data_IF_572983838223
#
_entry.id   IF_572983838223
#
_cell.length_a   1.000
_cell.length_b   1.000
_cell.length_c   1.000
_cell.angle_alpha   90.00
_cell.angle_beta   90.00
_cell.angle_gamma   90.00
#
_symmetry.space_group_name_H-M   'P 1'
#
loop_
_entity.id
_entity.type
_entity.pdbx_description
1 polymer ?
#
# COMPACT_ATOMS: atom_id res chain seq x y z
N UNK A 1 -1.43 -0.64 -16.06
CA UNK A 1 -1.26 -0.31 -14.59
C UNK A 1 0.41 -1.00 -13.95
N UNK A 2 0.95 -0.36 -13.26
CA UNK A 2 2.04 -0.81 -12.77
C UNK A 2 2.17 -0.61 -10.96
N UNK A 3 2.79 -1.86 -10.74
CA UNK A 3 3.01 -2.73 -9.54
C UNK A 3 4.57 -3.43 -9.55
N UNK A 4 5.14 -2.49 -8.25
CA UNK A 4 6.05 -2.54 -7.54
C UNK A 4 6.53 -3.99 -7.00
N UNK A 5 7.70 -4.10 -6.15
CA UNK A 5 8.10 -4.72 -6.06
C UNK A 5 7.18 -5.26 -3.83
N UNK A 6 7.10 -6.47 -3.86
CA UNK A 6 6.77 -6.85 -2.70
C UNK A 6 5.27 -6.50 -2.19
N UNK A 7 4.04 -6.12 -3.45
CA UNK A 7 2.58 -5.65 -3.22
C UNK A 7 1.95 -7.27 -3.50
N UNK A 8 1.18 -7.19 -2.18
CA UNK A 8 0.01 -8.05 -1.91
C UNK A 8 -0.90 -7.88 -2.62
N UNK A 9 -1.35 -8.60 -3.47
CA UNK A 9 -3.05 -8.55 -4.41
C UNK A 9 -3.50 -9.76 -3.76
N UNK A 10 -4.95 -9.21 -3.06
CA UNK A 10 -5.90 -10.70 -2.26
C UNK A 10 -6.59 -10.95 -3.82
N UNK A 11 -7.18 -11.89 -3.76
CA UNK A 11 -7.97 -12.26 -4.95
C UNK A 11 -9.28 -11.53 -4.89
N UNK A 12 -9.82 -11.36 -6.46
CA UNK A 12 -10.47 -10.62 -6.67
C UNK A 12 -10.18 -9.13 -6.76
N UNK A 13 -9.23 -8.99 -6.50
CA UNK A 13 -8.65 -7.43 -6.95
C UNK A 13 -9.17 -7.08 -8.35
N UNK A 14 -9.43 -5.87 -8.67
CA UNK A 14 -9.94 -5.46 -9.91
C UNK A 14 -9.28 -4.10 -10.05
N UNK A 15 -8.02 -3.54 -10.82
CA UNK A 15 -7.53 -2.85 -11.52
C UNK A 15 -7.91 -1.99 -12.50
N UNK A 16 -8.59 -0.58 -12.63
CA UNK A 16 -9.31 -0.72 -13.53
C UNK A 16 -8.60 0.76 -14.42
N UNK A 17 -9.20 0.67 -15.87
CA UNK A 17 -7.84 1.36 -16.52
C UNK A 17 -8.55 2.25 -17.95
N UNK A 18 -9.80 2.84 -17.35
CA UNK A 18 -10.53 3.28 -18.54
C UNK A 18 -11.74 4.43 -17.74
N UNK A 19 -11.15 5.55 -17.69
CA UNK A 19 -11.83 6.71 -16.69
C UNK A 19 -13.11 7.13 -17.37
N UNK A 20 -13.31 7.04 -18.35
CA UNK A 20 -14.66 7.20 -18.98
C UNK A 20 -14.74 6.38 -20.51
N UNK A 21 -15.42 5.26 -19.83
CA UNK A 21 -15.73 4.05 -21.00
C UNK A 21 -16.86 4.57 -21.89
N UNK A 22 -16.80 4.23 -23.57
CA UNK A 22 -15.35 3.79 -24.00
C UNK A 22 -14.35 5.05 -24.26
N UNK A 23 -13.57 5.08 -23.96
CA UNK A 23 -12.26 5.93 -24.40
C UNK A 23 -10.84 5.54 -24.87
N UNK A 24 -10.36 6.31 -25.48
CA UNK A 24 -9.22 5.77 -25.92
C UNK A 24 -7.88 6.28 -25.43
N UNK A 25 -7.85 6.70 -24.00
CA UNK A 25 -7.39 7.03 -22.68
C UNK A 25 -7.32 6.17 -21.72
N UNK A 26 -6.44 5.47 -21.98
CA UNK A 26 -6.25 4.33 -20.84
C UNK A 26 -5.22 4.78 -20.23
N UNK A 27 -5.76 4.58 -18.69
CA UNK A 27 -4.67 5.27 -17.44
C UNK A 27 -4.93 4.21 -16.17
N UNK A 28 -3.80 2.90 -16.20
CA UNK A 28 -3.75 2.78 -15.50
C UNK A 28 -3.35 3.07 -13.86
N UNK A 29 -3.29 1.87 -12.87
CA UNK A 29 -2.83 2.25 -11.57
C UNK A 29 -1.88 1.89 -11.18
N UNK A 30 -0.98 2.97 -10.29
CA UNK A 30 0.04 2.54 -9.64
C UNK A 30 0.11 2.10 -8.52
N UNK A 31 0.92 0.80 -7.92
CA UNK A 31 0.57 0.11 -6.85
C UNK A 31 2.17 0.45 -6.45
N UNK A 32 2.26 1.55 -5.17
CA UNK A 32 3.95 1.14 -4.58
C UNK A 32 4.39 0.02 -4.01
N UNK A 33 5.16 0.01 -3.47
CA UNK A 33 6.14 -1.12 -2.77
C UNK A 33 5.07 -1.97 -1.42
N UNK A 34 5.13 -2.78 -1.06
CA UNK A 34 4.87 -3.55 -0.38
C UNK A 34 3.35 -2.63 0.51
N UNK A 35 2.67 -2.25 -0.81
CA UNK A 35 1.21 -2.00 -0.41
C UNK A 35 0.75 -3.46 -0.52
N UNK A 36 -0.85 -3.23 0.24
CA UNK A 36 -1.71 -4.51 0.32
C UNK A 36 -2.95 -4.13 -0.35
N UNK A 37 -3.03 -4.89 -1.27
CA UNK A 37 -4.80 -4.89 -1.32
C UNK A 37 -5.35 -6.32 -1.32
N UNK A 38 -6.90 -5.81 -0.32
CA UNK A 38 -7.12 -6.73 0.21
C UNK A 38 -8.37 -7.59 -0.84
N UNK A 39 -9.21 -8.78 -0.48
CA UNK A 39 -9.77 -9.59 -1.12
C UNK A 39 -10.79 -8.14 -1.58
N UNK A 40 -11.88 -8.55 -3.08
CA UNK A 40 -12.58 -8.06 -3.70
C UNK A 40 -12.74 -6.59 -4.16
N UNK A 41 -11.37 -5.81 -3.77
CA UNK A 41 -11.49 -4.58 -3.70
C UNK A 41 -11.18 -3.93 -5.46
N UNK A 42 -11.66 -2.82 -5.62
CA UNK A 42 -11.90 -2.55 -6.77
C UNK A 42 -11.09 -0.97 -6.60
N UNK A 43 -10.32 -0.32 -7.65
CA UNK A 43 -9.37 0.63 -8.10
C UNK A 43 -9.98 1.43 -8.96
N UNK A 44 -9.71 2.81 -9.25
CA UNK A 44 -10.38 3.93 -10.24
C UNK A 44 -9.10 3.50 -11.38
N UNK A 45 -9.32 3.87 -12.30
CA UNK A 45 -8.10 4.10 -12.93
C UNK A 45 -7.65 5.86 -12.41
N UNK A 46 -5.86 5.60 -13.20
CA UNK A 46 -5.09 6.52 -12.70
C UNK A 46 -4.63 6.83 -11.69
N UNK A 47 -5.00 6.15 -10.29
CA UNK A 47 -4.44 6.07 -9.44
C UNK A 47 -3.20 5.41 -8.56
N UNK A 48 -2.77 6.24 -7.79
CA UNK A 48 -1.90 6.16 -7.07
C UNK A 48 -1.96 5.31 -5.81
N UNK A 49 -1.60 3.95 -5.30
CA UNK A 49 -2.14 3.07 -3.95
C UNK A 49 -0.55 3.31 -3.47
N UNK A 50 -0.47 4.09 -2.34
CA UNK A 50 1.02 4.21 -1.73
C UNK A 50 1.72 3.52 -1.01
N UNK A 51 3.01 3.24 -0.87
CA UNK A 51 3.51 2.34 0.05
C UNK A 51 3.13 2.06 1.36
N UNK A 52 3.77 0.75 1.42
CA UNK A 52 3.34 0.15 2.82
C UNK A 52 1.41 0.31 3.62
N UNK A 53 0.64 1.01 2.61
CA UNK A 53 -0.78 1.06 2.71
C UNK A 53 -1.35 0.15 2.71
N UNK A 54 -2.85 -0.22 3.16
CA UNK A 54 -3.59 -1.28 3.04
C UNK A 54 -4.86 -0.88 2.78
N UNK A 55 -5.36 -1.53 2.10
CA UNK A 55 -6.74 -0.90 1.23
C UNK A 55 -7.76 -2.27 1.42
N UNK A 56 -8.67 -2.32 2.63
CA UNK A 56 -9.31 -3.12 2.96
C UNK A 56 -10.20 -3.64 2.28
N UNK A 57 -11.03 -5.24 2.35
CA UNK A 57 -11.58 -5.97 1.42
C UNK A 57 -12.75 -5.72 1.04
N UNK A 58 -12.99 -5.18 -0.55
CA UNK A 58 -14.97 -5.10 -0.75
C UNK A 58 -14.64 -4.04 -1.17
N UNK A 59 -13.33 -2.80 -0.66
CA UNK A 59 -13.33 -1.48 -0.29
C UNK A 59 -13.26 -0.76 -2.12
N UNK A 60 -13.65 -0.08 -2.46
CA UNK A 60 -13.92 0.94 -4.19
C UNK A 60 -13.00 2.27 -3.56
N UNK A 61 -11.88 2.35 -4.55
CA UNK A 61 -10.74 3.24 -4.12
C UNK A 61 -11.05 4.63 -4.94
N UNK A 62 -11.56 5.52 -4.97
CA UNK A 62 -11.95 6.59 -5.78
C UNK A 62 -10.38 7.85 -5.55
N UNK A 63 -9.75 7.88 -4.67
CA UNK A 63 -9.29 8.78 -5.02
C UNK A 63 -7.40 8.07 -4.44
N UNK A 64 -6.30 8.35 -4.58
CA UNK A 64 -5.09 8.23 -4.59
C UNK A 64 -4.91 7.82 -2.81
N UNK A 65 -3.98 6.89 -2.78
CA UNK A 65 -4.18 5.78 -1.36
C UNK A 65 -2.50 6.36 -0.95
N UNK A 66 -2.99 7.33 0.55
CA UNK A 66 -1.30 7.78 1.25
C UNK A 66 -0.60 6.89 1.81
N UNK A 67 0.58 6.71 1.49
CA UNK A 67 1.23 5.47 2.33
C UNK A 67 1.66 5.63 3.89
N UNK A 68 1.12 4.44 3.65
CA UNK A 68 1.16 3.67 5.23
C UNK A 68 -0.97 3.88 5.70
N UNK A 69 -1.51 4.56 4.56
CA UNK A 69 -2.68 4.84 5.19
C UNK A 69 -3.80 3.13 5.49
N UNK A 70 -4.47 3.32 6.27
CA UNK A 70 -5.58 1.97 5.93
C UNK A 70 -6.47 2.97 5.46
N UNK A 71 -7.24 2.35 4.17
CA UNK A 71 -8.65 2.97 3.27
C UNK A 71 -9.40 1.48 3.88
N UNK A 72 -10.70 1.82 3.97
CA UNK A 72 -11.78 1.31 3.99
C UNK A 72 -13.11 1.46 3.20
N UNK A 73 -14.10 0.63 3.22
CA UNK A 73 -15.41 0.81 2.57
C UNK A 73 -15.49 1.49 1.00
N UNK A 74 -17.04 1.97 0.92
CA UNK A 74 -17.21 2.37 -0.93
C UNK A 74 -17.81 3.83 -0.55
N UNK A 75 -17.74 4.89 -0.77
CA UNK A 75 -16.26 5.18 -1.78
C UNK A 75 -15.36 4.40 -0.54
N UNK A 76 -13.84 4.48 -0.94
CA UNK A 76 -12.68 4.09 0.09
C UNK A 76 -12.34 5.30 0.78
N UNK A 77 -11.98 5.16 2.21
CA UNK A 77 -11.78 6.05 3.14
C UNK A 77 -10.58 6.00 3.78
N UNK A 78 -9.33 6.95 4.18
CA UNK A 78 -8.71 6.94 5.32
C UNK A 78 -9.13 6.50 6.53
N UNK A 79 -8.96 5.45 7.11
CA UNK A 79 -9.78 5.60 8.49
C UNK A 79 -8.57 5.17 9.39
N UNK A 80 -7.17 4.60 8.84
CA UNK A 80 -6.41 4.80 9.91
C UNK A 80 -4.71 4.71 9.36
N UNK A 81 -3.55 4.71 10.00
CA UNK A 81 -2.39 4.23 9.75
C UNK A 81 -2.17 2.69 10.19
N UNK A 82 -1.09 2.00 8.81
CA UNK A 82 -1.00 0.49 9.55
C UNK A 82 0.20 0.46 10.39
N UNK A 83 0.83 1.66 10.83
CA UNK A 83 1.90 1.85 12.13
C UNK A 83 1.00 1.18 13.39
N UNK A 84 -0.57 1.51 13.95
CA UNK A 84 -1.22 1.34 14.36
C UNK A 84 -1.79 -0.15 14.47
N UNK A 85 -1.63 -1.02 13.66
CA UNK A 85 -2.23 -2.35 13.40
C UNK A 85 -1.36 -2.77 14.28
N UNK A 86 -2.57 -3.62 15.01
CA UNK A 86 -1.83 -5.13 16.03
C UNK A 86 -2.84 -6.18 15.97
N UNK A 87 -1.41 -6.63 15.99
CA UNK A 87 -1.78 -8.52 16.13
C UNK A 87 -2.70 -8.56 17.33
N UNK A 88 -4.47 -9.21 17.60
CA UNK A 88 -4.91 -9.41 18.11
C UNK A 88 -5.20 -10.19 19.18
N UNK A 89 -4.24 -11.44 18.80
CA UNK A 89 -3.64 -12.62 19.69
C UNK A 89 -2.80 -12.23 20.67
N UNK A 90 -1.36 -11.34 20.15
CA UNK A 90 -0.09 -10.85 20.63
C UNK A 90 -0.06 -9.88 21.15
N UNK A 91 -0.93 -8.84 20.80
CA UNK A 91 -0.87 -7.24 21.03
C UNK A 91 0.27 -6.43 20.44
N UNK A 92 0.87 -7.56 19.71
CA UNK A 92 2.68 -6.58 18.91
C UNK A 92 2.22 -5.93 17.75
N UNK A 93 2.93 -4.84 17.79
CA UNK A 93 2.88 -4.12 16.28
C UNK A 93 2.80 -5.12 14.47
N UNK A 94 1.64 -5.37 14.26
CA UNK A 94 2.01 -5.82 12.90
C UNK A 94 2.98 -5.23 11.64
N UNK A 95 2.91 -4.08 11.49
CA UNK A 95 4.05 -3.24 10.55
C UNK A 95 5.13 -2.86 11.80
N UNK A 96 6.55 -3.18 10.77
CA UNK A 96 6.53 -3.30 9.05
C UNK A 96 7.03 -4.43 8.69
N UNK A 97 5.63 -5.10 7.86
CA UNK A 97 5.06 -5.94 7.42
C UNK A 97 6.57 -6.31 6.37
N UNK A 98 7.88 -5.39 6.11
CA UNK A 98 8.72 -6.22 4.99
C UNK A 98 10.01 -6.61 6.17
N UNK A 99 9.48 -6.66 7.77
CA UNK A 99 10.19 -8.07 8.49
C UNK A 99 9.88 -9.20 8.07
N UNK A 100 8.94 -9.47 7.59
CA UNK A 100 8.54 -10.79 7.20
C UNK A 100 9.40 -11.37 6.18
N UNK A 101 9.97 -10.59 5.20
CA UNK A 101 10.48 -10.68 3.93
C UNK A 101 11.94 -11.70 4.24
N UNK A 102 12.37 -10.95 5.80
CA UNK A 102 14.07 -11.11 6.07
C UNK A 102 13.97 -12.88 5.89
N UNK A 103 12.62 -12.94 6.78
CA UNK A 103 12.90 -14.81 7.20
C UNK A 103 12.76 -15.58 5.98
N UNK A 104 12.15 -15.27 5.01
CA UNK A 104 11.62 -16.27 3.69
C UNK A 104 12.62 -16.23 2.31
N UNK A 105 13.26 -15.11 2.76
CA UNK A 105 13.89 -15.12 1.33
C UNK A 105 15.47 -15.02 1.49
N UNK A 106 16.07 -16.10 0.34
CA UNK A 106 17.46 -16.64 0.71
C UNK A 106 18.55 -15.40 0.23
N UNK A 107 18.14 -14.03 1.39
CA UNK A 107 19.45 -12.86 1.45
C UNK A 107 20.32 -13.95 2.76
N UNK A 108 21.30 -12.69 2.54
CA UNK A 108 22.28 -12.54 4.06
C UNK A 108 21.51 -11.34 4.58
N UNK A 109 22.16 -11.27 6.13
CA UNK A 109 21.63 -10.19 6.89
C UNK A 109 21.96 -8.79 6.26
N UNK A 110 23.15 -8.92 6.22
CA UNK A 110 23.84 -7.04 5.40
C UNK A 110 23.10 -7.05 3.62
N UNK A 111 22.57 -7.69 3.14
CA UNK A 111 21.82 -8.18 1.78
C UNK A 111 20.70 -7.73 1.86
N UNK A 112 19.74 -7.97 3.35
CA UNK A 112 18.55 -7.59 3.22
C UNK A 112 18.76 -5.98 3.65
N UNK A 113 19.23 -5.77 4.89
CA UNK A 113 19.49 -4.61 5.22
C UNK A 113 20.03 -3.57 4.52
N UNK A 114 20.75 -3.61 3.21
CA UNK A 114 21.34 -3.11 2.29
C UNK A 114 19.90 -2.38 1.56
N UNK A 115 19.32 -3.68 1.18
CA UNK A 115 18.01 -3.39 -0.25
C UNK A 115 16.91 -2.35 0.47
N UNK A 116 16.60 -3.08 2.70
CA UNK A 116 15.73 -2.11 2.89
C UNK A 116 16.39 -0.60 3.39
N UNK A 117 17.18 -0.63 3.27
CA UNK A 117 17.79 1.00 3.74
C UNK A 117 17.58 2.16 2.37
N UNK A 118 18.00 1.28 1.05
CA UNK A 118 17.89 1.80 -0.30
C UNK A 118 16.42 1.82 -1.15
N UNK A 119 16.05 0.91 -0.03
CA UNK A 119 14.49 1.33 -1.00
C UNK A 119 13.67 2.10 0.01
N UNK A 120 13.98 2.48 1.80
CA UNK A 120 13.13 3.56 2.20
C UNK A 120 13.76 4.69 1.80
N UNK A 121 14.94 5.11 1.64
CA UNK A 121 15.55 5.77 0.67
C UNK A 121 14.79 6.51 -0.22
N UNK A 122 14.46 5.95 -1.36
CA UNK A 122 13.96 6.36 -2.48
C UNK A 122 12.72 6.32 -2.53
N UNK A 123 11.68 5.52 -1.54
CA UNK A 123 10.39 5.85 -1.24
C UNK A 123 10.46 7.15 -0.49
N UNK A 124 11.04 7.45 0.01
CA UNK A 124 11.10 8.99 1.37
C UNK A 124 11.37 10.27 -0.04
N UNK A 125 12.22 9.76 -0.67
CA UNK A 125 11.88 11.04 -1.30
C UNK A 125 11.30 11.09 -2.87
N UNK A 126 10.73 10.32 -3.13
CA UNK A 126 9.18 10.48 -3.91
C UNK A 126 8.28 10.56 -3.21
N UNK A 127 7.81 10.28 -2.05
CA UNK A 127 7.00 11.07 -1.18
C UNK A 127 6.98 12.32 -0.09
N UNK A 128 8.43 12.70 -0.44
CA UNK A 128 8.70 13.80 0.76
C UNK A 128 8.50 13.52 1.77
N UNK A 129 8.44 12.58 2.13
CA UNK A 129 8.01 11.67 3.22
C UNK A 129 8.60 11.75 5.06
N UNK A 130 9.75 13.24 4.63
CA UNK A 130 10.85 13.23 5.59
C UNK A 130 9.42 13.74 7.27
N UNK A 131 8.65 13.78 6.94
CA UNK A 131 7.87 14.55 8.42
C UNK A 131 6.11 14.07 8.23
N UNK A 132 6.13 12.37 8.04
CA UNK A 132 4.97 12.08 7.94
C UNK A 132 4.78 11.68 9.52
N UNK A 133 4.00 13.00 10.65
CA UNK A 133 3.62 12.47 11.57
C UNK A 133 2.33 11.83 11.47
N UNK A 134 1.75 11.17 12.41
CA UNK A 134 0.72 10.32 12.75
C UNK A 134 0.03 11.11 13.42
N UNK A 135 -0.27 12.36 13.06
CA UNK A 135 -0.76 13.59 14.02
C UNK A 135 -2.49 13.49 13.34
N UNK A 136 -2.99 12.76 12.06
CA UNK A 136 -4.26 12.96 11.62
C UNK A 136 -5.39 11.91 11.94
N UNK A 137 -4.87 11.00 12.41
CA UNK A 137 -5.39 9.46 12.60
C UNK A 137 -6.78 9.72 14.07
N UNK A 138 -6.73 10.42 14.35
CA UNK A 138 -7.88 10.90 16.07
C UNK A 138 -8.60 11.68 15.17
N UNK A 139 -9.44 11.90 14.47
CA UNK A 139 -10.15 12.30 13.68
C UNK A 139 -11.07 11.94 13.44
#
# INVERSE_FOLDING_TARGET
SRIDDFVWIFPYVVLTNDPTPPSENFVGVHVYSFAIIATGTVVMPGLEIGQDSLVGAGAVVTKNVPPYAVVVGNPGKVTSDVRRIKNKVTGESVYPWREHFKAYMPWSESDFASWYADLDLQEKQHYGLQNLQIEDAEK
#
